data_IF_173516988131
#
_entry.id   IF_173516988131
#
_cell.length_a   1.000
_cell.length_b   1.000
_cell.length_c   1.000
_cell.angle_alpha   90.00
_cell.angle_beta   90.00
_cell.angle_gamma   90.00
#
_symmetry.space_group_name_H-M   'P 1'
#
loop_
_entity.id
_entity.type
_entity.pdbx_description
1 polymer ?
#
# COMPACT_ATOMS: atom_id res chain seq x y z
N UNK A 1 5.64 -19.25 -34.17
CA UNK A 1 6.65 -18.42 -33.69
C UNK A 1 5.91 -17.38 -32.83
N UNK A 2 5.82 -16.96 -31.41
CA UNK A 2 6.35 -15.41 -30.98
C UNK A 2 4.56 -15.00 -31.13
N UNK A 3 3.35 -14.99 -30.29
CA UNK A 3 2.92 -13.83 -29.75
C UNK A 3 2.63 -13.82 -28.13
N UNK A 4 3.18 -13.27 -27.36
CA UNK A 4 3.40 -13.13 -26.16
C UNK A 4 2.45 -11.49 -26.09
N UNK A 5 1.32 -11.62 -26.07
CA UNK A 5 0.61 -10.18 -25.21
C UNK A 5 0.58 -11.00 -23.86
N UNK A 6 1.88 -9.89 -23.85
CA UNK A 6 2.63 -9.73 -22.43
C UNK A 6 1.59 -8.83 -21.72
N UNK A 7 0.49 -9.05 -20.95
CA UNK A 7 -0.44 -8.48 -20.36
C UNK A 7 -0.03 -8.12 -18.68
N UNK A 8 1.41 -7.62 -18.71
CA UNK A 8 1.72 -6.78 -18.17
C UNK A 8 0.57 -5.58 -17.92
N UNK A 9 -0.74 -6.65 -17.15
CA UNK A 9 -1.81 -5.64 -16.19
C UNK A 9 -1.19 -4.34 -15.26
N UNK A 10 -1.16 -2.88 -16.17
CA UNK A 10 -1.21 -2.05 -16.03
C UNK A 10 -0.72 -1.67 -14.56
N UNK A 11 0.51 -2.26 -13.59
CA UNK A 11 1.28 -1.55 -12.80
C UNK A 11 0.37 -1.99 -11.51
N UNK A 12 -0.42 -2.32 -11.44
CA UNK A 12 -1.44 -2.31 -10.26
C UNK A 12 -0.60 -2.04 -8.88
N UNK A 13 -1.01 -1.07 -8.23
CA UNK A 13 -0.31 -0.33 -6.86
C UNK A 13 -0.49 -1.47 -5.84
N UNK A 14 0.52 -2.42 -5.84
CA UNK A 14 0.13 -3.85 -5.12
C UNK A 14 0.49 -3.10 -3.71
N UNK A 15 -0.02 -3.18 -2.72
CA UNK A 15 -0.03 -3.03 -1.26
C UNK A 15 1.88 -3.08 -0.54
N UNK A 16 2.35 -1.91 -0.69
CA UNK A 16 3.55 -2.42 -0.26
C UNK A 16 4.03 -3.37 1.08
N UNK A 17 3.00 -3.32 1.51
CA UNK A 17 3.04 -4.01 3.25
C UNK A 17 2.64 -5.53 3.01
N UNK A 18 1.56 -5.81 2.07
CA UNK A 18 1.53 -7.40 2.47
C UNK A 18 1.98 -8.17 0.47
N UNK A 19 2.26 -6.72 -0.12
CA UNK A 19 3.07 -7.28 -1.32
C UNK A 19 1.73 -7.78 -2.69
N UNK A 20 0.41 -7.58 -1.93
CA UNK A 20 -0.78 -8.31 -2.32
C UNK A 20 -1.87 -7.61 -3.18
N UNK A 21 -2.59 -7.52 -3.88
CA UNK A 21 -3.96 -6.63 -4.31
C UNK A 21 -4.30 -6.04 -3.47
N UNK A 22 -4.41 -4.28 -3.35
CA UNK A 22 -5.31 -3.98 -2.10
C UNK A 22 -6.57 -4.17 -2.57
N UNK A 23 -7.41 -4.59 -1.66
CA UNK A 23 -9.22 -4.66 -1.07
C UNK A 23 -8.78 -3.36 0.14
N UNK A 24 -9.47 -2.74 -0.22
CA UNK A 24 -10.41 -1.19 0.14
C UNK A 24 -9.11 -0.30 0.34
N UNK A 25 -8.22 0.25 -1.21
CA UNK A 25 -6.87 0.80 -0.94
C UNK A 25 -7.12 2.36 -0.01
N UNK A 26 -6.33 3.02 0.80
CA UNK A 26 -6.56 3.62 1.37
C UNK A 26 -5.44 4.93 0.45
N UNK A 27 -5.38 5.57 -0.08
CA UNK A 27 -3.96 6.75 -0.65
C UNK A 27 -3.86 7.83 0.18
N UNK A 28 -2.17 7.50 0.70
CA UNK A 28 -1.73 8.50 1.29
C UNK A 28 -1.53 10.20 0.69
N UNK A 29 -2.21 11.13 0.97
CA UNK A 29 -2.18 12.22 0.76
C UNK A 29 -0.72 12.77 1.70
N UNK A 30 0.42 13.71 0.68
CA UNK A 30 0.75 13.89 -0.23
C UNK A 30 1.37 13.09 -1.58
N UNK A 31 1.50 11.98 -1.19
CA UNK A 31 2.72 10.78 -1.87
C UNK A 31 1.61 9.96 -2.99
N UNK A 32 0.38 9.94 -2.65
CA UNK A 32 -0.69 9.02 -3.32
C UNK A 32 -0.55 7.59 -3.63
N UNK A 33 0.57 7.20 -2.01
CA UNK A 33 0.49 6.21 -2.59
C UNK A 33 -0.08 4.95 -1.97
N UNK A 34 -0.55 3.95 -2.36
CA UNK A 34 -1.69 3.25 -2.21
C UNK A 34 -1.05 1.62 -0.98
N UNK A 35 -2.27 1.88 -0.20
CA UNK A 35 -2.50 0.30 0.80
C UNK A 35 -3.55 -0.36 0.93
N UNK A 36 -3.78 -1.37 1.77
CA UNK A 36 -4.93 -2.06 2.03
C UNK A 36 -5.04 -1.15 3.43
N UNK A 37 -6.41 -0.60 3.58
CA UNK A 37 -6.91 -0.04 4.63
C UNK A 37 -6.49 -1.01 6.31
N UNK A 38 -6.73 -2.67 6.03
CA UNK A 38 -6.06 -3.14 7.21
C UNK A 38 -4.72 -3.00 7.12
N UNK A 39 -4.04 -3.04 6.20
CA UNK A 39 -2.35 -2.93 6.52
C UNK A 39 -1.86 -1.53 7.08
N UNK A 40 -2.87 -0.31 6.67
CA UNK A 40 -2.37 0.83 6.67
C UNK A 40 -2.59 0.88 8.64
N UNK A 41 -4.66 0.04 8.99
CA UNK A 41 -4.55 0.36 10.24
C UNK A 41 -3.74 -0.32 11.64
N UNK A 42 -3.11 -1.31 10.91
CA UNK A 42 -2.50 -2.17 11.41
C UNK A 42 -0.78 -1.23 12.16
N UNK A 43 -0.43 -1.07 10.50
CA UNK A 43 0.83 0.03 10.65
C UNK A 43 0.56 1.08 11.61
N UNK A 44 -0.42 1.75 11.52
CA UNK A 44 -1.28 3.41 12.63
C UNK A 44 -0.80 2.61 14.10
N UNK A 45 -1.51 1.15 14.65
CA UNK A 45 -1.87 1.20 15.60
C UNK A 45 -0.02 0.75 16.25
N UNK A 46 0.84 0.04 15.07
CA UNK A 46 2.36 -0.23 15.43
C UNK A 46 2.67 0.95 15.96
N UNK A 47 3.15 2.06 14.97
CA UNK A 47 3.42 3.20 15.26
C UNK A 47 2.98 4.55 16.27
N UNK A 48 1.65 3.79 16.55
CA UNK A 48 0.86 5.04 17.90
C UNK A 48 1.61 4.45 19.61
N UNK A 49 2.13 3.20 18.69
CA UNK A 49 2.85 2.76 20.10
C UNK A 49 4.35 2.66 20.37
N UNK A 50 5.19 3.13 19.78
CA UNK A 50 6.11 3.91 19.86
C UNK A 50 6.44 5.66 20.34
N UNK A 51 7.05 5.30 21.53
CA UNK A 51 7.15 6.49 21.84
C UNK A 51 8.11 7.48 21.54
N UNK A 52 8.58 7.20 20.74
CA UNK A 52 9.55 8.50 19.73
C UNK A 52 8.83 8.24 18.32
N UNK A 53 7.76 7.85 17.96
CA UNK A 53 7.01 8.31 16.60
C UNK A 53 6.88 10.03 17.37
N UNK A 54 6.96 10.43 16.01
CA UNK A 54 7.11 12.09 15.34
C UNK A 54 5.23 11.95 15.34
N UNK A 55 4.80 12.49 16.04
CA UNK A 55 3.15 13.31 15.76
C UNK A 55 3.15 14.33 14.96
N UNK A 56 2.31 13.07 14.49
CA UNK A 56 1.42 14.32 12.94
C UNK A 56 1.88 13.62 11.51
N UNK A 57 0.84 12.99 11.11
CA UNK A 57 0.88 12.87 9.74
C UNK A 57 0.13 14.79 9.67
#
# INVERSE_FOLDING_TARGET
EDEQPEEATSSAATCPICLDRPDNAVLMNPCLHQFCFSCMQRWSETKANDPHAPVGM
#
